data_IF_073203092462
#
_entry.id   IF_073203092462
#
_cell.length_a   1.000
_cell.length_b   1.000
_cell.length_c   1.000
_cell.angle_alpha   90.00
_cell.angle_beta   90.00
_cell.angle_gamma   90.00
#
_symmetry.space_group_name_H-M   'P 1'
#
loop_
_entity.id
_entity.type
_entity.pdbx_description
1 polymer ?
#
# COMPACT_ATOMS: atom_id res chain seq x y z
N UNK A 1 18.39 -1.26 -19.27
CA UNK A 1 18.98 -2.61 -20.14
C UNK A 1 20.21 -3.22 -19.46
N UNK A 2 21.10 -3.30 -19.33
CA UNK A 2 22.37 -2.97 -18.95
C UNK A 2 22.22 -4.39 -17.44
N UNK A 3 21.30 -3.60 -16.56
CA UNK A 3 21.06 -4.29 -15.19
C UNK A 3 20.40 -5.57 -15.21
N UNK A 4 19.03 -5.58 -16.69
CA UNK A 4 18.07 -6.63 -16.66
C UNK A 4 19.03 -7.80 -17.75
N UNK A 5 19.73 -7.58 -18.35
CA UNK A 5 21.01 -8.58 -19.19
C UNK A 5 21.39 -9.62 -17.91
N UNK A 6 22.65 -8.27 -17.23
CA UNK A 6 22.91 -8.52 -16.24
C UNK A 6 22.27 -9.83 -15.00
N UNK A 7 20.92 -9.53 -14.67
CA UNK A 7 19.81 -10.22 -14.01
C UNK A 7 19.09 -11.62 -14.40
N UNK A 8 19.02 -11.14 -15.76
CA UNK A 8 18.97 -12.72 -16.42
C UNK A 8 19.87 -13.57 -16.59
N UNK A 9 20.88 -13.45 -16.87
CA UNK A 9 22.05 -14.17 -16.17
C UNK A 9 22.54 -15.10 -15.03
N UNK A 10 21.99 -13.85 -13.49
CA UNK A 10 22.27 -14.45 -12.53
C UNK A 10 21.04 -15.74 -12.35
N UNK A 11 19.95 -14.97 -12.91
CA UNK A 11 18.88 -15.82 -12.26
C UNK A 11 18.60 -17.26 -13.32
N UNK A 12 19.08 -16.99 -14.52
CA UNK A 12 19.00 -18.09 -15.20
C UNK A 12 17.37 -17.57 -16.32
N UNK A 13 16.95 -16.70 -16.19
CA UNK A 13 15.69 -16.18 -17.01
C UNK A 13 15.87 -15.51 -18.35
N UNK A 14 15.18 -15.76 -19.36
CA UNK A 14 15.10 -14.47 -20.39
C UNK A 14 13.92 -13.64 -20.55
N UNK A 15 14.19 -12.40 -20.05
CA UNK A 15 13.18 -11.42 -20.55
C UNK A 15 12.35 -11.26 -21.95
N UNK A 16 10.93 -11.61 -22.40
CA UNK A 16 10.57 -11.66 -23.18
C UNK A 16 9.69 -9.97 -23.19
N UNK A 17 9.34 -9.02 -22.66
CA UNK A 17 8.51 -7.81 -22.54
C UNK A 17 8.49 -7.09 -21.40
N UNK A 18 8.73 -5.54 -20.87
CA UNK A 18 8.00 -4.65 -19.82
C UNK A 18 6.68 -4.67 -19.95
N UNK A 19 6.09 -5.30 -18.22
CA UNK A 19 5.00 -4.86 -17.99
C UNK A 19 4.49 -3.55 -17.54
N UNK A 20 3.80 -2.97 -18.06
CA UNK A 20 3.45 -1.51 -17.74
C UNK A 20 2.59 -1.16 -16.46
N UNK A 21 2.65 0.15 -15.67
CA UNK A 21 2.02 0.67 -14.78
C UNK A 21 2.88 0.55 -13.60
N UNK A 22 4.33 0.18 -13.45
CA UNK A 22 5.37 0.81 -12.20
C UNK A 22 5.76 2.13 -12.49
N UNK A 23 5.58 2.75 -10.81
CA UNK A 23 6.11 4.29 -11.15
C UNK A 23 7.75 3.57 -10.86
N UNK A 24 8.00 3.00 -9.72
CA UNK A 24 9.09 3.31 -9.01
C UNK A 24 10.29 1.95 -9.43
N UNK A 25 9.36 1.01 -10.72
CA UNK A 25 10.96 -0.07 -10.69
C UNK A 25 10.02 -0.29 -12.07
N UNK A 26 11.58 -0.95 -12.81
CA UNK A 26 10.89 -2.06 -14.01
C UNK A 26 10.25 -3.29 -13.65
N UNK A 27 9.23 -3.88 -14.56
CA UNK A 27 8.90 -4.75 -14.35
C UNK A 27 9.03 -5.62 -15.47
N UNK A 28 9.79 -7.22 -15.46
CA UNK A 28 9.92 -7.18 -16.99
C UNK A 28 9.27 -8.72 -17.05
N UNK A 29 8.62 -8.86 -18.00
CA UNK A 29 7.94 -10.42 -17.98
C UNK A 29 9.03 -11.51 -18.58
N UNK A 30 9.50 -12.10 -17.90
CA UNK A 30 10.23 -13.40 -18.80
C UNK A 30 9.76 -14.35 -18.82
N UNK A 31 10.35 -15.76 -19.70
CA UNK A 31 9.97 -17.24 -19.91
C UNK A 31 9.94 -17.67 -18.82
N UNK A 32 9.08 -18.60 -19.28
CA UNK A 32 8.73 -19.69 -17.54
C UNK A 32 7.93 -18.98 -16.57
N UNK A 33 7.03 -18.44 -17.10
CA UNK A 33 6.03 -17.67 -16.22
C UNK A 33 6.47 -16.69 -15.05
N UNK A 34 7.36 -16.06 -15.32
CA UNK A 34 8.24 -15.73 -14.43
C UNK A 34 8.40 -13.65 -14.06
N UNK A 35 8.49 -13.14 -13.03
CA UNK A 35 8.30 -11.54 -13.23
C UNK A 35 9.34 -11.12 -12.54
N UNK A 36 10.66 -10.28 -13.46
CA UNK A 36 11.49 -9.62 -12.56
C UNK A 36 11.32 -8.30 -12.97
N UNK A 37 11.93 -7.93 -10.96
CA UNK A 37 11.19 -6.62 -10.78
C UNK A 37 12.67 -5.91 -10.36
N UNK A 38 12.59 -4.83 -10.92
CA UNK A 38 14.23 -3.87 -10.86
C UNK A 38 13.70 -2.80 -10.18
N UNK A 39 14.26 -2.40 -9.24
CA UNK A 39 13.63 -0.60 -8.45
C UNK A 39 14.81 0.35 -9.05
N UNK A 40 14.14 1.38 -9.30
CA UNK A 40 14.56 2.70 -9.74
C UNK A 40 15.17 3.49 -9.09
N UNK A 41 14.60 3.81 -7.89
CA UNK A 41 15.33 4.80 -6.51
C UNK A 41 15.48 3.66 -5.12
N UNK A 42 16.57 4.43 -4.52
CA UNK A 42 16.84 3.84 -3.18
C UNK A 42 15.78 3.04 -2.35
N UNK A 43 14.65 3.75 -2.10
CA UNK A 43 13.82 3.38 -1.08
C UNK A 43 13.32 2.06 -1.42
N UNK A 44 12.91 1.79 -2.75
CA UNK A 44 12.59 0.76 -3.29
C UNK A 44 14.04 -0.60 -3.20
N UNK A 45 14.72 0.25 -3.52
CA UNK A 45 16.34 -1.23 -3.46
C UNK A 45 16.43 -1.42 -2.00
N UNK A 46 16.10 -0.66 -1.19
CA UNK A 46 16.34 -0.89 0.40
C UNK A 46 15.14 -1.55 0.95
N UNK A 47 14.02 0.17 1.47
CA UNK A 47 13.13 -0.68 2.31
C UNK A 47 12.06 -1.49 1.72
N UNK A 48 11.46 -1.11 0.31
CA UNK A 48 10.66 -2.26 -0.50
C UNK A 48 11.28 -3.57 -0.59
N UNK A 49 12.67 -3.74 -0.95
CA UNK A 49 12.92 -5.18 -0.78
C UNK A 49 13.17 -5.77 0.20
N UNK A 50 13.40 -4.96 1.26
CA UNK A 50 13.39 -6.15 2.73
C UNK A 50 12.35 -6.05 2.93
N UNK A 51 10.84 -5.69 2.69
CA UNK A 51 9.71 -5.77 2.99
C UNK A 51 9.23 -6.98 2.02
N UNK A 52 9.60 -7.21 0.61
CA UNK A 52 9.49 -7.79 -0.41
C UNK A 52 9.83 -9.34 0.17
N UNK A 53 11.02 -9.59 0.62
CA UNK A 53 11.76 -10.96 1.07
C UNK A 53 10.71 -11.11 2.43
N UNK A 54 10.36 -9.93 3.50
CA UNK A 54 9.31 -10.55 4.72
C UNK A 54 8.02 -10.84 4.26
N UNK A 55 7.25 -10.66 3.31
CA UNK A 55 5.73 -10.87 3.17
C UNK A 55 6.04 -12.23 2.12
N UNK A 56 7.30 -12.76 1.56
CA UNK A 56 7.59 -13.72 0.69
C UNK A 56 6.85 -14.86 1.03
N UNK A 57 5.62 -14.80 0.26
CA UNK A 57 4.84 -16.48 1.07
C UNK A 57 4.18 -16.28 1.73
N UNK A 58 4.12 -14.83 2.35
CA UNK A 58 2.72 -14.96 3.47
C UNK A 58 2.21 -13.45 3.57
N UNK A 59 0.72 -13.87 2.37
CA UNK A 59 0.29 -13.08 2.10
C UNK A 59 0.97 -12.11 0.67
N UNK A 60 2.06 -11.59 0.72
CA UNK A 60 2.91 -11.40 -0.30
C UNK A 60 3.03 -12.13 -1.45
N UNK A 61 3.37 -11.62 -2.30
CA UNK A 61 3.94 -12.52 -3.84
C UNK A 61 5.42 -13.59 -2.84
N UNK A 62 5.16 -14.72 -3.62
CA UNK A 62 6.31 -15.34 -3.45
C UNK A 62 8.08 -14.25 -4.33
N UNK A 63 8.91 -14.98 -3.97
CA UNK A 63 9.92 -14.04 -4.04
C UNK A 63 10.99 -15.59 -4.38
N UNK A 64 11.15 -16.19 -5.90
CA UNK A 64 11.93 -17.02 -6.27
C UNK A 64 13.22 -17.30 -5.46
N UNK A 65 13.76 -16.01 -6.44
CA UNK A 65 15.51 -15.71 -6.08
C UNK A 65 15.62 -13.74 -6.29
N UNK A 66 16.78 -13.34 -5.71
CA UNK A 66 16.86 -11.78 -5.50
C UNK A 66 18.56 -11.53 -5.54
N UNK A 67 18.50 -10.20 -5.80
CA UNK A 67 19.84 -9.83 -5.86
C UNK A 67 19.98 -8.50 -5.13
N UNK A 68 20.92 -8.59 -3.78
CA UNK A 68 20.93 -7.61 -2.83
C UNK A 68 21.45 -6.22 -3.19
N UNK A 69 22.82 -6.31 -4.01
CA UNK A 69 23.52 -5.11 -4.66
C UNK A 69 22.43 -4.21 -5.68
N UNK A 70 21.13 -5.13 -5.81
CA UNK A 70 20.08 -3.83 -7.11
C UNK A 70 18.74 -3.96 -6.25
N UNK A 71 18.95 -4.96 -5.26
CA UNK A 71 17.16 -4.75 -4.70
C UNK A 71 16.15 -5.35 -5.65
N UNK A 72 16.79 -6.18 -6.66
CA UNK A 72 15.87 -6.70 -7.84
C UNK A 72 15.28 -8.03 -6.89
N UNK A 73 14.18 -8.45 -7.77
CA UNK A 73 13.44 -9.79 -7.20
C UNK A 73 12.97 -10.09 -8.13
N UNK A 74 13.27 -11.41 -8.60
CA UNK A 74 12.13 -12.97 -9.19
C UNK A 74 11.20 -13.36 -8.82
N UNK A 75 9.86 -13.01 -9.71
CA UNK A 75 8.43 -13.87 -8.83
C UNK A 75 8.14 -14.88 -9.60
N UNK A 76 6.86 -15.66 -9.33
CA UNK A 76 5.80 -16.04 -10.45
C UNK A 76 5.00 -14.89 -10.74
N UNK A 77 4.68 -15.17 -12.10
CA UNK A 77 4.10 -14.44 -12.78
C UNK A 77 2.17 -14.95 -12.26
N UNK A 78 1.70 -14.09 -11.52
CA UNK A 78 0.14 -14.72 -11.15
C UNK A 78 -0.82 -14.38 -12.17
N UNK A 79 -1.50 -15.65 -11.88
CA UNK A 79 -2.79 -16.04 -12.93
C UNK A 79 -3.74 -15.99 -12.58
N UNK A 80 -5.01 -15.22 -12.78
CA UNK A 80 -5.06 -14.52 -14.29
C UNK A 80 -4.43 -12.90 -13.46
N UNK A 81 -4.30 -12.92 -12.39
CA UNK A 81 -3.20 -11.52 -12.40
C UNK A 81 -4.14 -10.29 -12.69
N UNK A 82 -5.42 -10.27 -12.17
CA UNK A 82 -6.29 -9.57 -12.42
C UNK A 82 -6.26 -8.80 -11.19
N UNK A 83 -6.04 -7.14 -11.07
CA UNK A 83 -6.36 -6.47 -9.93
C UNK A 83 -7.44 -6.31 -9.35
N UNK A 84 -8.15 -6.47 -8.05
CA UNK A 84 -8.95 -6.24 -7.52
C UNK A 84 -10.22 -4.98 -8.27
N UNK A 85 -9.89 -3.62 -8.32
CA UNK A 85 -10.56 -2.86 -8.88
C UNK A 85 -11.38 -3.35 -10.27
N UNK A 86 -10.39 -4.60 -10.63
CA UNK A 86 -10.92 -4.89 -11.92
C UNK A 86 -12.23 -5.70 -12.14
N UNK A 87 -11.92 -6.68 -10.91
CA UNK A 87 -12.83 -8.31 -10.31
C UNK A 87 -14.11 -7.33 -9.63
N UNK A 88 -13.98 -6.37 -8.72
CA UNK A 88 -15.76 -5.97 -8.30
C UNK A 88 -15.28 -4.60 -7.87
N UNK A 89 -16.20 -3.98 -7.99
CA UNK A 89 -16.54 -2.45 -7.15
C UNK A 89 -17.62 -2.27 -6.15
N UNK A 90 -18.03 -3.60 -5.64
CA UNK A 90 -18.29 -3.30 -4.49
C UNK A 90 -17.98 -3.13 -3.07
N UNK A 91 -18.26 -2.10 -2.55
CA UNK A 91 -17.41 -1.68 -1.51
C UNK A 91 -17.35 -2.57 -0.23
N UNK A 92 -17.88 -3.60 0.07
CA UNK A 92 -18.22 -4.59 1.13
C UNK A 92 -17.25 -5.57 0.78
N UNK A 93 -17.87 -5.91 -0.38
CA UNK A 93 -16.34 -7.19 -1.19
C UNK A 93 -15.04 -6.65 -1.44
N UNK A 94 -15.08 -5.59 -1.64
CA UNK A 94 -13.42 -5.04 -1.99
C UNK A 94 -13.04 -4.89 -0.02
N UNK A 95 -13.63 -4.84 0.44
CA UNK A 95 -13.11 -4.53 2.00
C UNK A 95 -12.94 -5.81 2.39
N UNK A 96 -13.74 -6.78 2.48
CA UNK A 96 -13.69 -8.28 3.00
C UNK A 96 -12.46 -9.48 2.04
N UNK A 97 -12.15 -8.80 1.17
CA UNK A 97 -11.56 -9.34 0.07
C UNK A 97 -9.37 -8.55 0.91
N UNK A 98 -9.64 -7.43 0.87
CA UNK A 98 -8.67 -6.75 1.21
C UNK A 98 -8.41 -7.60 3.35
N UNK A 99 -9.48 -6.91 3.73
CA UNK A 99 -9.50 -8.34 5.30
C UNK A 99 -8.85 -9.38 5.16
N UNK A 100 -9.38 -10.10 3.94
CA UNK A 100 -8.87 -11.63 4.26
C UNK A 100 -7.24 -11.42 4.03
N UNK A 101 -6.27 -10.81 3.34
CA UNK A 101 -5.18 -10.10 2.70
C UNK A 101 -4.50 -10.16 3.81
N UNK A 102 -5.05 -8.77 4.33
CA UNK A 102 -3.95 -8.09 5.71
C UNK A 102 -4.19 -9.52 7.16
N UNK A 103 -5.08 -10.23 6.98
CA UNK A 103 -5.21 -11.45 7.73
C UNK A 103 -3.96 -12.34 7.49
N UNK A 104 -3.80 -12.67 6.81
CA UNK A 104 -2.74 -13.76 5.46
C UNK A 104 -1.28 -13.34 5.62
N UNK A 105 -1.37 -12.06 5.85
CA UNK A 105 0.28 -11.37 6.06
C UNK A 105 0.82 -11.75 7.66
N UNK A 106 2.10 -12.45 7.45
CA UNK A 106 2.52 -12.26 8.63
C UNK A 106 3.32 -11.32 9.32
N UNK A 107 3.01 -10.89 10.14
CA UNK A 107 3.70 -9.20 10.64
C UNK A 107 5.25 -9.92 11.07
N UNK A 108 6.45 -9.31 10.77
CA UNK A 108 7.72 -10.22 11.18
C UNK A 108 8.48 -8.63 10.96
N UNK A 109 8.99 -8.64 12.18
CA UNK A 109 9.66 -7.52 11.99
C UNK A 109 11.32 -7.40 11.61
N UNK A 110 11.17 -6.56 10.68
CA UNK A 110 12.50 -6.11 9.98
C UNK A 110 13.66 -5.46 10.67
N UNK A 111 14.93 -5.87 10.61
CA UNK A 111 15.64 -4.26 11.53
C UNK A 111 16.01 -3.11 10.63
N UNK A 112 15.76 -2.27 11.27
CA UNK A 112 16.01 -0.90 10.45
C UNK A 112 14.82 -0.57 9.46
N UNK A 113 13.56 -1.02 9.98
CA UNK A 113 12.03 -0.61 8.84
C UNK A 113 12.13 0.48 9.40
N UNK A 114 11.05 0.91 8.42
CA UNK A 114 10.65 2.75 8.84
C UNK A 114 9.85 2.57 9.80
N UNK A 115 9.74 3.51 10.40
CA UNK A 115 8.52 3.88 11.75
C UNK A 115 8.08 4.77 10.84
N UNK A 116 6.50 5.15 11.77
CA UNK A 116 5.16 5.72 10.91
C UNK A 116 5.62 7.34 11.26
N UNK A 117 6.20 7.47 12.88
CA UNK A 117 6.88 8.37 13.13
C UNK A 117 7.94 9.45 12.16
N UNK A 118 8.43 8.50 11.37
CA UNK A 118 9.44 9.34 10.75
C UNK A 118 8.41 9.86 8.88
N UNK A 119 7.54 9.53 8.73
CA UNK A 119 6.89 9.65 8.00
C UNK A 119 5.84 11.28 8.64
N UNK A 120 5.46 10.45 9.76
CA UNK A 120 4.83 12.06 10.07
C UNK A 120 5.62 12.92 10.85
N UNK A 121 6.81 12.89 11.50
CA UNK A 121 7.94 13.83 11.64
C UNK A 121 8.16 15.70 11.11
N UNK A 122 8.37 15.53 9.43
CA UNK A 122 7.91 16.44 8.74
C UNK A 122 6.43 17.02 8.45
N UNK A 123 5.45 16.10 8.45
CA UNK A 123 4.48 16.58 8.22
C UNK A 123 3.64 17.18 9.13
N UNK A 124 4.16 16.71 10.82
CA UNK A 124 3.82 17.83 11.73
C UNK A 124 4.73 19.17 12.03
N UNK A 125 5.56 19.21 11.10
CA UNK A 125 6.18 20.62 11.08
C UNK A 125 5.46 21.43 10.11
N UNK A 126 4.85 21.07 9.48
CA UNK A 126 4.21 21.65 8.00
C UNK A 126 3.13 22.89 8.87
N UNK A 127 3.54 24.16 8.40
CA UNK A 127 2.36 25.29 8.19
C UNK A 127 1.72 25.63 7.68
N UNK A 128 1.73 25.48 6.49
CA UNK A 128 0.69 25.60 4.96
C UNK A 128 1.34 24.63 4.17
N UNK A 129 0.28 24.17 3.41
CA UNK A 129 0.62 22.86 2.56
C UNK A 129 -0.19 24.18 1.20
N UNK A 130 0.03 24.57 -0.30
CA UNK A 130 -0.55 25.26 -0.89
C UNK A 130 -1.97 25.02 -1.25
N UNK A 131 -2.17 23.50 -1.34
CA UNK A 131 -3.81 22.62 -2.21
C UNK A 131 -4.22 22.07 -1.08
N UNK A 132 -4.21 22.15 0.27
CA UNK A 132 -4.60 21.39 1.29
C UNK A 132 -5.20 22.94 2.53
N UNK A 133 -6.73 22.67 2.58
CA UNK A 133 -6.96 23.96 3.29
C UNK A 133 -6.39 23.50 5.08
N UNK A 134 -6.19 24.72 5.44
CA UNK A 134 -5.28 24.90 6.54
C UNK A 134 -5.86 24.18 7.44
N UNK A 135 -7.65 24.26 7.61
CA UNK A 135 -8.08 23.66 8.77
C UNK A 135 -8.16 22.00 8.89
N UNK A 136 -7.99 21.63 7.59
CA UNK A 136 -8.13 20.51 7.33
C UNK A 136 -6.64 19.63 7.94
N UNK A 137 -5.42 20.33 7.42
CA UNK A 137 -4.15 20.18 7.44
C UNK A 137 -4.26 20.27 9.30
N UNK A 138 -4.61 21.21 9.50
CA UNK A 138 -4.63 21.22 11.19
C UNK A 138 -5.22 20.35 12.13
N UNK A 139 -6.58 19.59 11.34
CA UNK A 139 -6.82 18.68 11.86
C UNK A 139 -6.31 17.57 11.66
N UNK A 140 -6.00 16.96 10.73
CA UNK A 140 -4.93 15.60 10.32
C UNK A 140 -3.72 16.13 11.66
N UNK A 141 -2.85 16.80 11.15
CA UNK A 141 -2.00 16.91 12.39
C UNK A 141 -2.53 16.89 13.84
N UNK A 142 -3.80 16.99 14.11
CA UNK A 142 -3.93 16.97 15.74
C UNK A 142 -4.14 15.14 15.77
N UNK A 143 -4.70 15.09 15.03
CA UNK A 143 -5.81 13.70 14.93
C UNK A 143 -4.46 12.54 14.88
N UNK A 144 -3.00 13.03 14.02
CA UNK A 144 -2.08 11.88 14.39
C UNK A 144 -1.30 12.12 15.41
N UNK A 145 -1.32 13.39 16.26
CA UNK A 145 -0.58 12.93 17.31
C UNK A 145 -1.11 12.43 18.46
N UNK A 146 -2.46 12.69 18.56
CA UNK A 146 -3.72 11.27 18.86
C UNK A 146 -3.10 10.19 18.98
N UNK A 147 -3.32 9.50 17.39
CA UNK A 147 -3.54 8.45 17.43
C UNK A 147 -1.66 7.69 17.55
N UNK A 148 -0.90 8.03 17.10
CA UNK A 148 0.52 8.25 17.40
C UNK A 148 0.46 8.01 19.35
N UNK A 149 0.10 8.64 19.66
CA UNK A 149 0.49 8.77 21.41
C UNK A 149 -0.81 7.45 22.04
N UNK A 150 -1.94 7.07 21.07
CA UNK A 150 -2.49 5.65 21.69
C UNK A 150 -2.24 4.44 21.07
N UNK A 151 -1.31 4.74 20.42
CA UNK A 151 -1.18 3.18 19.98
C UNK A 151 -0.55 2.31 20.99
N UNK A 152 -1.14 1.41 21.22
CA UNK A 152 -1.22 0.44 21.87
C UNK A 152 0.67 -1.20 21.56
N UNK A 153 0.14 -1.23 20.15
CA UNK A 153 0.85 -2.22 19.15
C UNK A 153 1.22 -1.69 17.80
N UNK A 154 2.63 -1.81 17.32
CA UNK A 154 3.15 -1.63 16.24
C UNK A 154 3.13 -2.64 15.93
N UNK A 155 3.41 -3.39 14.32
CA UNK A 155 3.63 -4.18 13.43
C UNK A 155 4.44 -3.68 12.52
N UNK A 156 5.40 -4.85 11.72
CA UNK A 156 5.51 -4.87 10.47
C UNK A 156 4.41 -4.44 9.28
N UNK A 157 4.22 -3.58 8.42
CA UNK A 157 2.69 -3.68 7.88
C UNK A 157 3.58 -3.30 6.55
N UNK A 158 2.16 -4.32 5.22
CA UNK A 158 2.44 -3.79 4.10
C UNK A 158 3.01 -2.69 3.42
N UNK A 159 1.69 -1.62 4.26
CA UNK A 159 2.29 -0.21 4.27
C UNK A 159 1.60 0.44 3.27
N UNK A 160 1.53 0.00 1.60
CA UNK A 160 0.73 0.40 0.93
C UNK A 160 0.10 -0.58 -0.07
N UNK A 161 -1.38 -1.34 0.92
CA UNK A 161 -2.19 -2.18 0.51
C UNK A 161 -3.42 -1.53 -0.14
N UNK A 162 -3.33 -1.52 -1.32
CA UNK A 162 -4.97 -1.40 -2.41
C UNK A 162 -5.28 -2.37 -3.42
N UNK A 163 -6.35 -1.53 -4.04
CA UNK A 163 -7.05 -2.41 -5.52
C UNK A 163 -5.77 -2.56 -6.16
N UNK A 164 -4.64 -1.64 -6.50
CA UNK A 164 -3.81 -1.80 -7.51
C UNK A 164 -2.52 -3.03 -7.14
N UNK A 165 -2.55 -3.10 -5.57
CA UNK A 165 -1.40 -3.90 -5.46
C UNK A 165 -2.27 -5.49 -4.86
N UNK A 166 -3.29 -6.00 -4.68
CA UNK A 166 -4.10 -6.88 -4.78
C UNK A 166 -4.27 -7.59 -6.27
N UNK A 167 -3.97 -8.67 -6.41
CA UNK A 167 -3.51 -9.40 -7.34
C UNK A 167 -4.86 -11.15 -7.45
N UNK A 168 -5.19 -11.41 -8.35
CA UNK A 168 -6.43 -12.32 -8.32
C UNK A 168 -5.37 -13.66 -8.38
N UNK A 169 -5.28 -14.68 -7.91
CA UNK A 169 -4.59 -15.71 -7.77
C UNK A 169 -5.13 -17.54 -7.96
N UNK A 170 -5.57 -17.73 -9.49
CA UNK A 170 -6.63 -18.91 -8.94
C UNK A 170 -7.71 -17.80 -7.96
N UNK A 171 -8.77 -18.75 -7.16
CA UNK A 171 -9.57 -18.21 -6.41
C UNK A 171 -8.78 -17.43 -5.01
N UNK A 172 -7.60 -17.38 -5.16
CA UNK A 172 -7.06 -16.13 -4.08
C UNK A 172 -6.53 -15.21 -4.13
N UNK A 173 -6.42 -14.76 -3.19
CA UNK A 173 -5.56 -13.31 -3.56
C UNK A 173 -3.88 -12.94 -3.05
N UNK A 174 -2.81 -12.02 -3.68
CA UNK A 174 -1.76 -12.01 -3.51
C UNK A 174 -1.22 -10.59 -3.67
N UNK A 175 -0.63 -9.95 -2.10
CA UNK A 175 -0.55 -8.46 -2.36
C UNK A 175 1.10 -8.32 -3.15
N UNK A 176 1.37 -7.73 -4.18
CA UNK A 176 2.36 -7.31 -4.57
C UNK A 176 2.92 -5.43 -4.57
N UNK A 177 4.43 -5.40 -4.37
CA UNK A 177 4.86 -4.05 -3.98
C UNK A 177 4.69 -3.27 -2.49
N UNK A 178 5.64 -4.14 -1.45
CA UNK A 178 5.04 -3.46 -0.20
C UNK A 178 5.72 -2.84 0.39
N UNK A 179 5.82 -1.92 1.12
CA UNK A 179 7.04 -0.53 1.16
C UNK A 179 7.65 -0.61 2.83
N UNK A 180 6.75 -1.85 4.00
CA UNK A 180 7.31 -1.65 5.15
C UNK A 180 6.99 -1.39 5.76
N UNK A 181 5.98 -0.62 6.72
CA UNK A 181 6.19 0.79 7.61
C UNK A 181 6.17 -0.36 9.06
N UNK A 182 6.91 0.28 10.05
CA UNK A 182 6.25 -0.48 11.31
C UNK A 182 5.29 0.88 11.80
N UNK A 183 4.07 0.20 12.02
CA UNK A 183 2.83 1.37 12.77
C UNK A 183 1.80 0.44 13.62
N UNK A 184 0.86 1.49 13.99
CA UNK A 184 -0.47 1.05 14.13
C UNK A 184 -1.14 0.01 13.27
N UNK A 185 -1.50 -1.07 13.34
CA UNK A 185 -2.06 -2.16 12.20
C UNK A 185 -2.82 -1.80 11.42
N UNK A 186 -4.10 -0.59 12.07
CA UNK A 186 -4.96 0.30 11.51
C UNK A 186 -4.23 0.77 10.24
N UNK A 187 -3.18 0.98 10.24
CA UNK A 187 -2.41 1.76 9.11
C UNK A 187 -2.74 1.22 7.65
N UNK A 188 -2.85 0.05 8.28
CA UNK A 188 -2.58 -1.00 6.53
C UNK A 188 -3.71 -0.72 6.01
N UNK A 189 -5.30 -0.57 6.70
CA UNK A 189 -6.12 -0.02 5.80
C UNK A 189 -6.02 1.20 4.87
N UNK A 190 -5.64 2.65 5.42
CA UNK A 190 -5.57 3.53 5.33
C UNK A 190 -5.54 3.48 3.42
N UNK A 191 -4.50 3.00 3.14
CA UNK A 191 -4.40 2.98 1.21
C UNK A 191 -5.23 2.61 0.75
N UNK A 192 -6.05 1.62 1.25
CA UNK A 192 -7.11 0.97 0.87
C UNK A 192 -8.67 1.93 0.67
N UNK A 193 -8.22 2.68 1.50
CA UNK A 193 -10.29 3.90 1.55
C UNK A 193 -10.01 4.91 0.57
N UNK A 194 -8.60 5.30 -0.07
CA UNK A 194 -8.56 6.26 -0.94
C UNK A 194 -8.41 5.77 -2.37
N UNK A 195 -8.69 4.49 -2.35
CA UNK A 195 -8.10 3.67 -4.10
C UNK A 195 -9.32 3.00 -4.26
N UNK A 196 -9.36 2.89 -5.70
CA UNK A 196 -8.25 2.95 -6.71
C UNK A 196 -8.72 4.44 -7.27
N UNK A 197 -7.77 5.07 -6.63
CA UNK A 197 -7.76 6.77 -7.26
C UNK A 197 -8.03 6.80 -8.63
N UNK A 198 -7.72 6.69 -9.49
CA UNK A 198 -8.85 6.98 -10.56
C UNK A 198 -10.01 6.54 -11.01
N UNK A 199 -11.01 5.64 -10.42
CA UNK A 199 -11.93 5.24 -10.85
C UNK A 199 -12.86 5.45 -9.54
N UNK A 200 -12.51 5.71 -8.31
CA UNK A 200 -13.21 6.10 -7.33
C UNK A 200 -13.75 7.22 -7.14
N UNK A 201 -15.08 7.19 -6.70
CA UNK A 201 -16.29 8.34 -6.42
C UNK A 201 -16.64 8.13 -5.36
N UNK A 202 -15.59 9.02 -4.26
CA UNK A 202 -16.32 8.92 -2.97
C UNK A 202 -17.11 9.50 -2.39
N UNK A 203 -17.81 8.43 -1.81
CA UNK A 203 -19.05 9.29 -0.78
C UNK A 203 -19.41 8.63 0.45
N UNK A 204 -19.55 9.72 1.19
CA UNK A 204 -19.82 9.13 2.77
C UNK A 204 -20.14 7.73 3.27
N UNK A 205 -21.19 7.27 2.09
CA UNK A 205 -21.89 6.21 2.14
C UNK A 205 -21.07 4.73 1.67
N UNK A 206 -19.98 5.00 0.72
CA UNK A 206 -19.07 4.15 -0.05
C UNK A 206 -17.89 4.36 1.38
N UNK A 207 -17.52 5.09 1.72
CA UNK A 207 -16.49 5.01 2.86
C UNK A 207 -17.23 4.49 4.34
N UNK A 208 -18.12 4.71 4.82
CA UNK A 208 -18.90 3.76 5.74
C UNK A 208 -18.91 2.68 5.48
N UNK A 209 -19.17 2.16 4.19
CA UNK A 209 -19.09 0.25 3.99
C UNK A 209 -17.78 -0.40 4.17
N UNK A 210 -16.99 0.52 3.58
CA UNK A 210 -15.49 0.05 3.67
C UNK A 210 -14.88 0.23 5.55
N UNK A 211 -15.73 1.02 5.88
CA UNK A 211 -14.88 1.43 6.90
C UNK A 211 -15.71 -0.07 8.26
N UNK A 212 -16.45 -0.13 7.98
CA UNK A 212 -17.78 -0.80 8.84
C UNK A 212 -17.20 -2.48 8.50
N UNK A 213 -16.84 -2.49 7.25
CA UNK A 213 -16.79 -4.17 7.04
C UNK A 213 -15.17 -4.24 7.64
N UNK A 214 -14.14 -3.83 7.62
CA UNK A 214 -12.94 -3.64 8.03
C UNK A 214 -13.09 -3.91 9.76
N UNK A 215 -13.74 -2.83 10.06
CA UNK A 215 -14.02 -3.09 11.92
C UNK A 215 -14.45 -4.67 12.21
N UNK A 216 -15.36 -5.30 11.20
CA UNK A 216 -16.19 -6.25 12.03
C UNK A 216 -15.08 -7.14 10.83
N UNK A 217 -14.65 -6.98 10.35
CA UNK A 217 -13.24 -8.31 9.92
C UNK A 217 -12.32 -8.30 11.02
N UNK A 218 -11.61 -7.32 10.88
CA UNK A 218 -10.67 -7.00 11.85
C UNK A 218 -10.73 -7.01 12.93
N UNK A 219 -11.45 -6.56 13.71
CA UNK A 219 -11.92 -6.02 15.10
C UNK A 219 -11.38 -4.62 15.55
N UNK A 220 -11.18 -3.73 14.51
CA UNK A 220 -10.81 -2.79 14.81
C UNK A 220 -11.83 -1.89 15.23
N UNK A 221 -11.79 -0.58 15.84
CA UNK A 221 -13.12 0.33 16.23
C UNK A 221 -13.17 1.09 15.04
N UNK A 222 -14.26 1.26 14.46
CA UNK A 222 -14.65 2.42 12.97
C UNK A 222 -13.71 3.79 13.18
N UNK A 223 -14.42 3.95 14.07
CA UNK A 223 -14.32 5.30 14.67
C UNK A 223 -12.14 5.38 14.29
N UNK A 224 -11.69 4.53 14.78
CA UNK A 224 -9.88 4.44 14.84
C UNK A 224 -9.31 4.13 13.34
N UNK A 225 -10.16 3.23 12.62
CA UNK A 225 -10.36 3.45 10.86
C UNK A 225 -10.36 4.52 10.24
N UNK A 226 -11.40 5.28 10.52
CA UNK A 226 -11.75 6.33 10.22
C UNK A 226 -10.64 7.70 10.35
N UNK A 227 -10.79 7.61 11.54
CA UNK A 227 -9.52 8.69 11.85
C UNK A 227 -7.91 8.87 11.50
N UNK A 228 -7.38 7.13 11.77
CA UNK A 228 -6.46 7.04 10.51
C UNK A 228 -6.63 7.20 9.25
N UNK A 229 -7.59 6.74 8.38
CA UNK A 229 -7.90 7.01 7.19
C UNK A 229 -7.83 8.50 7.35
N UNK A 230 -8.08 9.49 7.36
CA UNK A 230 -8.00 10.61 7.79
C UNK A 230 -7.24 11.25 7.84
N UNK A 231 -6.22 11.10 8.73
CA UNK A 231 -4.88 11.80 9.05
C UNK A 231 -3.72 10.95 8.18
N UNK A 232 -3.79 9.93 7.62
CA UNK A 232 -2.65 9.14 6.82
C UNK A 232 -3.17 9.83 5.30
N UNK A 233 -4.14 10.16 4.88
CA UNK A 233 -4.29 10.36 3.62
C UNK A 233 -4.42 11.99 3.48
N UNK A 234 -4.66 12.73 4.29
CA UNK A 234 -4.36 14.16 3.96
C UNK A 234 -2.32 14.18 4.29
N UNK A 235 -1.50 13.18 5.06
CA UNK A 235 -0.40 12.88 4.79
C UNK A 235 -0.13 12.72 3.23
N UNK A 236 -0.76 11.67 2.48
CA UNK A 236 -0.42 10.98 1.41
C UNK A 236 -0.67 12.47 0.20
N UNK A 237 -1.70 13.23 0.29
CA UNK A 237 -2.09 14.27 -0.33
C UNK A 237 -0.81 15.33 -0.41
N UNK A 238 -0.15 15.87 0.82
CA UNK A 238 0.84 16.70 0.63
C UNK A 238 1.99 15.74 0.09
N UNK A 239 2.40 14.76 0.12
CA UNK A 239 3.35 13.88 -0.72
C UNK A 239 2.79 13.93 -2.57
N UNK A 240 1.14 13.87 -2.85
CA UNK A 240 1.05 13.65 -3.82
C UNK A 240 1.20 14.82 -5.01
N UNK A 241 1.49 14.84 -5.97
CA UNK A 241 1.42 16.09 -6.94
C UNK A 241 -0.14 16.50 -7.38
N UNK A 242 0.46 17.65 -7.31
CA UNK A 242 -1.03 18.56 -7.96
C UNK A 242 -2.65 17.69 -8.09
N UNK A 243 -1.74 16.92 -9.34
CA UNK A 243 -2.88 16.16 -10.25
C UNK A 243 -4.19 14.81 -9.24
N UNK A 244 -3.24 14.47 -8.50
CA UNK A 244 -3.39 13.45 -7.47
C UNK A 244 -4.09 13.90 -6.48
N UNK A 245 -3.40 15.07 -5.50
CA UNK A 245 -4.20 15.64 -4.46
C UNK A 245 -5.43 15.79 -4.20
N UNK A 246 -6.41 16.29 -5.25
CA UNK A 246 -7.55 16.55 -5.30
C UNK A 246 -8.39 15.44 -4.85
N UNK A 247 -7.88 14.42 -5.66
CA UNK A 247 -8.78 13.11 -5.63
C UNK A 247 -8.57 12.51 -4.20
N UNK A 248 -7.51 12.18 -3.76
CA UNK A 248 -7.11 12.02 -2.13
C UNK A 248 -8.05 12.77 -0.91
N UNK A 249 -7.81 14.18 -1.44
CA UNK A 249 -8.98 15.09 -0.54
C UNK A 249 -10.15 15.18 -0.41
N UNK A 250 -10.36 14.58 -1.94
CA UNK A 250 -11.90 13.96 -2.12
C UNK A 250 -12.97 12.97 -0.80
N UNK A 251 -11.80 11.92 -1.11
CA UNK A 251 -11.19 10.76 -0.38
C UNK A 251 -11.37 10.97 0.97
N UNK A 252 -10.82 11.82 1.79
CA UNK A 252 -10.67 12.44 2.92
C UNK A 252 -11.95 12.64 3.29
N UNK A 253 -12.43 13.75 2.65
CA UNK A 253 -13.69 14.83 2.41
C UNK A 253 -15.14 13.50 2.56
N UNK A 254 -14.71 12.67 2.41
CA UNK A 254 -15.63 11.41 2.12
C UNK A 254 -15.84 10.42 3.90
N UNK A 255 -14.55 10.19 4.48
CA UNK A 255 -14.61 9.51 5.26
C UNK A 255 -14.86 10.37 6.60
N UNK A 256 -14.63 11.95 6.46
CA UNK A 256 -14.81 12.63 7.24
C UNK A 256 -16.38 12.91 7.78
N UNK A 257 -16.99 12.56 6.52
CA UNK A 257 -18.28 12.86 6.62
C UNK A 257 -19.40 11.48 6.67
N UNK A 258 -18.66 10.23 6.51
CA UNK A 258 -18.99 8.99 7.22
C UNK A 258 -19.79 8.73 8.31
N UNK A 259 -20.97 8.00 8.26
CA UNK A 259 -21.58 7.76 9.16
C UNK A 259 -21.16 6.24 9.60
N UNK A 260 -20.63 5.99 11.00
CA UNK A 260 -20.40 4.70 11.71
C UNK A 260 -21.16 4.61 12.79
#
# INVERSE_FOLDING_TARGET
MEIATRLEVKFGVEVVDVLPGATNCLVFLAKNETVLRVPLCDEEKNEGFRAQLAFSGRGGVEVLAYDVPTGSVLMPLIQPGKMLHEVTTDPTEEARIGSAVIRALEHRAIPGAVLIEDWYRPFLAVEKAETIPDALLRQAQRMAVRLLATTQSIRLLYGDLHHYNLLQQGDEWVSIDPKGLVADPVVEITAFLRNPCDSLKPTPELMAARIRTFADELGYPAARIRDWGVAHNVLSAWWDPPSGRARTIAAVEAMRNAAL
#
